data_IF_030560722900
#
_entry.id   IF_030560722900
#
_cell.length_a   1.000
_cell.length_b   1.000
_cell.length_c   1.000
_cell.angle_alpha   90.00
_cell.angle_beta   90.00
_cell.angle_gamma   90.00
#
_symmetry.space_group_name_H-M   'P 1'
#
loop_
_entity.id
_entity.type
_entity.pdbx_description
1 polymer ?
#
# COMPACT_ATOMS: atom_id res chain seq x y z
N UNK A 1 12.84 3.17 5.83
CA UNK A 1 11.14 2.99 5.49
C UNK A 1 10.60 1.88 4.52
N UNK A 2 9.56 1.97 5.46
CA UNK A 2 8.15 0.86 5.05
C UNK A 2 7.41 1.58 4.01
N UNK A 3 6.93 1.25 3.35
CA UNK A 3 5.54 1.09 2.28
C UNK A 3 4.54 0.31 2.88
N UNK A 4 3.26 0.89 3.40
CA UNK A 4 2.04 0.33 3.47
C UNK A 4 1.11 0.12 2.89
N UNK A 5 1.23 -1.13 1.96
CA UNK A 5 0.32 -1.47 0.75
C UNK A 5 -1.49 -1.47 1.13
N UNK A 6 -1.85 -1.43 -0.11
CA UNK A 6 -3.88 -0.68 0.49
C UNK A 6 -4.19 -1.84 1.51
N UNK A 7 -4.44 -2.83 1.02
CA UNK A 7 -4.66 -3.51 1.95
C UNK A 7 -4.26 -3.59 3.62
N UNK A 8 -3.22 -3.23 3.87
CA UNK A 8 -2.58 -2.98 5.24
C UNK A 8 -3.03 -1.69 5.62
N UNK A 9 -3.50 -0.67 5.29
CA UNK A 9 -3.96 0.46 5.68
C UNK A 9 -5.47 0.03 5.76
N UNK A 10 -6.15 -0.48 4.96
CA UNK A 10 -7.60 -0.80 4.82
C UNK A 10 -7.51 -1.81 6.08
N UNK A 11 -6.81 -2.13 6.30
CA UNK A 11 -7.03 -3.51 7.76
C UNK A 11 -7.03 -2.42 9.32
N UNK A 12 -6.03 -1.53 9.55
CA UNK A 12 -5.88 -0.63 10.48
C UNK A 12 -7.20 -0.10 10.43
N UNK A 13 -7.57 0.53 8.96
CA UNK A 13 -8.88 1.42 9.51
C UNK A 13 -10.10 0.30 9.85
N UNK A 14 -10.23 -0.82 9.75
CA UNK A 14 -11.38 -1.85 10.58
C UNK A 14 -10.86 -2.00 11.46
N UNK A 15 -9.59 -1.93 12.14
CA UNK A 15 -9.53 -2.25 13.51
C UNK A 15 -9.05 -3.91 13.57
N UNK A 16 -8.36 -4.09 12.36
CA UNK A 16 -7.36 -5.30 12.22
C UNK A 16 -6.10 -5.13 13.30
N UNK A 17 -6.43 -6.78 14.41
CA UNK A 17 -5.04 -6.38 15.52
C UNK A 17 -3.91 -6.51 14.92
N UNK A 18 -3.75 -7.60 14.09
CA UNK A 18 -2.20 -7.75 13.52
C UNK A 18 -1.55 -6.75 12.45
N UNK A 19 -2.60 -6.36 11.57
CA UNK A 19 -2.18 -4.77 11.09
C UNK A 19 -2.18 -3.42 11.82
N UNK A 20 -2.81 -3.67 13.04
CA UNK A 20 -2.55 -2.55 14.02
C UNK A 20 -1.58 -2.45 14.71
N UNK A 21 -1.12 -3.64 15.38
CA UNK A 21 -0.18 -4.19 16.05
C UNK A 21 1.35 -4.07 15.23
N UNK A 22 1.32 -4.31 14.00
CA UNK A 22 2.65 -4.23 12.86
C UNK A 22 2.72 -2.49 12.84
N UNK A 23 1.44 -2.00 12.68
CA UNK A 23 1.62 -0.64 12.59
C UNK A 23 2.74 0.07 13.86
N UNK A 24 1.87 0.06 15.07
CA UNK A 24 2.34 0.07 15.97
C UNK A 24 3.86 0.57 16.38
N UNK A 25 4.43 -0.96 15.52
CA UNK A 25 5.84 -1.19 16.04
C UNK A 25 6.83 -0.87 14.60
N UNK A 26 6.03 -0.65 13.76
CA UNK A 26 6.89 0.38 12.42
C UNK A 26 7.33 1.33 12.91
N UNK A 27 8.89 1.41 12.66
CA UNK A 27 9.49 2.57 12.47
C UNK A 27 9.03 3.44 11.07
N UNK A 28 9.16 4.74 11.36
CA UNK A 28 8.79 5.64 9.52
C UNK A 28 8.30 4.89 8.67
N UNK A 29 6.84 4.65 8.78
CA UNK A 29 5.94 4.44 8.02
C UNK A 29 5.52 4.81 6.60
N UNK A 30 5.03 4.44 5.77
CA UNK A 30 4.85 5.47 4.66
C UNK A 30 3.39 4.91 3.77
N UNK A 31 2.92 5.74 3.00
CA UNK A 31 1.64 5.19 1.72
C UNK A 31 2.04 5.33 0.89
N UNK A 32 1.73 4.96 -0.70
CA UNK A 32 1.76 5.50 -1.54
C UNK A 32 0.55 6.32 -2.04
N UNK A 33 1.09 7.23 -2.75
CA UNK A 33 -0.35 7.67 -3.59
C UNK A 33 -1.21 7.27 -4.23
N UNK A 34 -1.04 6.35 -4.42
CA UNK A 34 -1.74 4.55 -5.29
C UNK A 34 -2.50 4.45 -4.21
N UNK A 35 -2.34 4.00 -3.19
CA UNK A 35 -3.26 3.97 -1.86
C UNK A 35 -4.72 4.88 -1.88
N UNK A 36 -4.00 6.43 -1.80
CA UNK A 36 -5.38 7.22 -1.69
C UNK A 36 -6.40 6.65 -3.18
N UNK A 37 -5.55 6.40 -4.40
CA UNK A 37 -6.58 6.04 -5.62
C UNK A 37 -7.32 4.97 -4.60
N UNK A 38 -7.07 3.56 -4.39
CA UNK A 38 -7.50 2.72 -4.38
C UNK A 38 -8.54 2.64 -3.03
N UNK A 39 -8.41 3.42 -2.51
CA UNK A 39 -9.51 3.49 -1.15
C UNK A 39 -10.58 4.87 -1.60
N UNK A 40 -10.22 5.30 -2.58
CA UNK A 40 -11.19 6.48 -2.45
C UNK A 40 -12.33 6.15 -3.68
N UNK A 41 -11.35 4.77 -4.73
CA UNK A 41 -12.67 4.21 -5.61
C UNK A 41 -13.33 3.23 -4.61
N UNK A 42 -12.86 2.28 -3.48
CA UNK A 42 -13.74 1.15 -2.63
C UNK A 42 -14.98 2.24 -2.14
N UNK A 43 -14.15 3.49 -1.46
CA UNK A 43 -15.41 4.45 -0.84
C UNK A 43 -16.83 4.88 -1.98
N UNK A 44 -16.28 5.28 -2.74
CA UNK A 44 -17.24 5.96 -4.38
C UNK A 44 -18.13 4.28 -4.79
N UNK A 45 -17.70 3.13 -4.32
CA UNK A 45 -18.42 2.23 -4.89
C UNK A 45 -19.17 1.72 -3.86
N UNK A 46 -19.39 2.16 -2.74
CA UNK A 46 -20.40 2.01 -1.95
C UNK A 46 -21.15 2.65 -1.90
N UNK A 47 -22.73 2.69 -1.80
CA UNK A 47 -24.54 3.08 -1.81
C UNK A 47 -24.05 3.93 -0.95
N UNK A 48 -24.91 5.52 -1.30
CA UNK A 48 -24.94 6.98 -0.38
C UNK A 48 -25.21 5.83 0.99
N UNK A 49 -25.20 6.73 2.18
CA UNK A 49 -25.78 6.36 3.51
C UNK A 49 -24.82 6.67 4.54
N UNK A 50 -24.83 5.97 5.52
CA UNK A 50 -24.38 6.74 6.51
C UNK A 50 -22.84 5.67 6.92
N UNK A 51 -23.47 4.44 6.21
CA UNK A 51 -21.66 3.56 6.36
C UNK A 51 -20.93 4.29 5.09
N UNK A 52 -20.85 4.62 3.80
CA UNK A 52 -20.24 5.52 3.11
C UNK A 52 -19.70 7.10 4.21
N UNK A 53 -20.59 7.65 4.23
CA UNK A 53 -20.62 8.32 5.22
C UNK A 53 -19.35 8.48 6.03
N UNK A 54 -19.64 7.49 7.60
CA UNK A 54 -18.70 7.44 7.81
C UNK A 54 -16.98 6.75 8.06
N UNK A 55 -17.22 5.81 6.66
CA UNK A 55 -16.10 5.60 6.12
C UNK A 55 -15.34 6.21 5.49
N UNK A 56 -16.03 7.60 4.98
CA UNK A 56 -14.91 8.62 4.18
C UNK A 56 -14.53 9.38 5.70
N UNK A 57 -15.72 9.62 6.45
CA UNK A 57 -14.84 10.36 7.27
C UNK A 57 -13.92 9.97 8.24
N UNK A 58 -13.92 8.99 8.32
CA UNK A 58 -12.31 8.00 9.02
C UNK A 58 -11.55 7.87 8.24
N UNK A 59 -11.54 7.95 6.71
CA UNK A 59 -10.37 7.75 5.64
C UNK A 59 -9.76 9.56 6.19
N UNK A 60 -10.73 10.56 5.66
CA UNK A 60 -10.40 11.73 5.57
C UNK A 60 -9.31 12.05 6.83
N UNK A 61 -9.61 11.68 8.15
CA UNK A 61 -9.13 11.64 9.32
C UNK A 61 -7.76 10.86 9.22
N UNK A 62 -7.70 9.54 8.31
CA UNK A 62 -6.31 9.30 8.15
C UNK A 62 -5.26 9.84 7.58
N UNK A 63 -5.81 10.43 6.29
CA UNK A 63 -5.04 11.13 5.04
C UNK A 63 -4.50 12.41 6.50
N UNK A 64 -5.17 13.12 7.09
CA UNK A 64 -5.19 14.14 8.22
C UNK A 64 -3.48 13.36 8.75
N UNK A 65 -3.62 12.71 9.21
CA UNK A 65 -2.30 11.91 10.21
C UNK A 65 -1.65 11.57 9.43
N UNK A 66 -1.68 10.77 7.91
CA UNK A 66 -0.46 10.57 6.90
C UNK A 66 0.01 11.79 6.58
N UNK A 67 -0.65 12.84 6.09
CA UNK A 67 0.04 13.81 5.03
C UNK A 67 1.34 13.93 4.91
N UNK A 68 2.12 13.94 6.09
CA UNK A 68 3.63 14.28 5.70
C UNK A 68 3.77 12.52 5.10
N UNK A 69 3.39 11.70 5.43
CA UNK A 69 4.06 10.04 5.17
C UNK A 69 3.57 9.97 4.04
N UNK A 70 3.13 10.92 2.59
CA UNK A 70 2.28 10.18 1.66
C UNK A 70 3.88 10.07 0.15
N UNK A 71 3.78 9.41 -0.43
CA UNK A 71 4.68 8.96 -1.46
C UNK A 71 4.02 9.18 -2.92
N UNK A 72 4.52 10.14 -3.71
CA UNK A 72 3.93 10.47 -5.24
C UNK A 72 4.77 9.65 -5.63
N UNK A 73 3.70 9.27 -7.25
CA UNK A 73 4.28 9.17 -8.16
C UNK A 73 4.82 10.02 -9.33
N UNK A 74 6.31 10.36 -9.01
CA UNK A 74 7.45 10.82 -9.87
C UNK A 74 6.92 10.56 -11.62
N UNK A 75 7.13 11.10 -12.09
CA UNK A 75 7.62 10.69 -13.78
C UNK A 75 8.58 9.33 -13.90
N UNK A 76 9.64 9.33 -12.65
CA UNK A 76 10.84 8.42 -12.38
C UNK A 76 9.67 7.02 -12.08
N UNK A 77 9.40 7.28 -11.20
CA UNK A 77 8.75 6.08 -10.28
C UNK A 77 7.44 5.67 -11.72
N UNK A 78 6.73 6.43 -12.34
CA UNK A 78 5.83 6.11 -13.33
C UNK A 78 6.26 5.20 -14.80
N UNK A 79 7.96 5.55 -15.02
CA UNK A 79 8.76 4.66 -15.96
C UNK A 79 8.74 3.51 -15.37
N UNK A 80 9.52 3.35 -14.09
CA UNK A 80 9.40 2.29 -13.13
C UNK A 80 8.53 1.25 -13.37
N UNK A 81 7.28 1.84 -13.18
CA UNK A 81 5.82 0.95 -13.03
C UNK A 81 5.84 0.43 -14.44
N UNK A 82 5.80 0.57 -15.19
CA UNK A 82 5.87 -0.15 -16.58
C UNK A 82 7.06 -0.97 -17.13
N UNK A 83 8.25 -0.72 -16.68
CA UNK A 83 9.47 -1.67 -16.76
C UNK A 83 8.66 -2.92 -15.58
N UNK A 84 8.17 -2.66 -14.30
CA UNK A 84 7.74 -3.71 -12.75
C UNK A 84 6.93 -4.19 -14.14
N UNK A 85 5.97 -4.05 -14.55
CA UNK A 85 4.72 -4.64 -15.19
C UNK A 85 5.21 -5.60 -16.22
N UNK A 86 6.08 -5.19 -17.54
CA UNK A 86 6.73 -5.63 -18.56
C UNK A 86 7.71 -6.86 -18.02
N UNK A 87 8.45 -6.70 -16.78
CA UNK A 87 9.12 -7.55 -16.34
C UNK A 87 8.31 -9.00 -15.81
N UNK A 88 7.34 -8.96 -14.75
CA UNK A 88 6.21 -9.66 -14.91
C UNK A 88 5.53 -10.16 -15.53
N UNK A 89 4.67 -9.84 -16.63
CA UNK A 89 4.62 -10.38 -17.92
C UNK A 89 5.54 -11.11 -18.21
N UNK A 90 6.79 -11.05 -18.03
CA UNK A 90 7.92 -11.97 -19.33
C UNK A 90 8.03 -13.06 -18.34
N UNK A 91 8.08 -13.29 -17.11
CA UNK A 91 7.76 -14.21 -16.63
C UNK A 91 6.67 -15.07 -15.94
N UNK A 92 5.17 -14.95 -16.74
CA UNK A 92 4.26 -14.89 -16.66
C UNK A 92 3.28 -14.92 -15.37
N UNK A 93 3.78 -13.70 -14.67
CA UNK A 93 3.49 -13.20 -13.44
C UNK A 93 2.92 -12.25 -13.49
N UNK A 94 1.80 -11.35 -14.51
CA UNK A 94 1.59 -10.15 -14.64
C UNK A 94 0.96 -9.73 -13.36
N UNK A 95 0.82 -8.57 -13.12
CA UNK A 95 0.17 -7.38 -11.47
C UNK A 95 -0.11 -6.13 -12.46
N UNK A 96 -1.11 -5.56 -11.53
CA UNK A 96 -1.85 -4.57 -11.93
C UNK A 96 -1.08 -3.36 -12.02
N UNK A 97 -1.80 -2.46 -12.51
CA UNK A 97 -0.92 -1.36 -12.59
C UNK A 97 -0.68 -0.89 -11.30
N UNK A 98 -1.90 -0.14 -10.30
CA UNK A 98 -1.85 -0.38 -8.95
C UNK A 98 -0.83 -1.10 -8.53
N UNK A 99 -0.36 -2.23 -8.39
CA UNK A 99 -0.09 -2.72 -8.09
C UNK A 99 1.76 -2.87 -8.08
N UNK A 100 1.89 -2.43 -9.34
CA UNK A 100 3.19 -1.81 -9.81
C UNK A 100 3.99 -0.63 -9.37
N UNK A 101 2.77 0.50 -9.48
CA UNK A 101 3.25 1.76 -8.71
C UNK A 101 3.54 1.92 -7.22
N UNK A 102 3.35 0.63 -6.69
CA UNK A 102 3.32 0.91 -4.98
C UNK A 102 4.68 0.14 -5.18
N UNK A 103 5.14 -0.75 -6.15
CA UNK A 103 6.12 -1.67 -6.25
C UNK A 103 7.26 -0.61 -6.21
N UNK A 104 7.08 0.05 -7.49
CA UNK A 104 7.93 0.72 -8.19
C UNK A 104 8.23 2.48 -6.95
N UNK A 105 7.36 2.29 -6.30
CA UNK A 105 7.72 3.88 -5.46
C UNK A 105 8.47 2.91 -4.70
N UNK A 106 8.07 1.36 -3.94
CA UNK A 106 9.28 0.65 -2.83
C UNK A 106 11.17 0.80 -3.51
N UNK A 107 11.02 0.59 -4.79
CA UNK A 107 12.51 0.37 -5.41
C UNK A 107 12.98 1.80 -5.30
N UNK A 108 12.37 2.92 -5.74
CA UNK A 108 12.61 4.07 -6.22
C UNK A 108 13.00 4.59 -4.85
N UNK A 109 12.65 4.29 -3.81
CA UNK A 109 12.45 4.66 -2.12
C UNK A 109 13.74 3.52 -1.34
N UNK A 110 14.09 2.42 -1.77
CA UNK A 110 14.92 1.44 -1.30
C UNK A 110 14.40 0.73 -0.26
N UNK A 111 12.88 0.85 -0.21
CA UNK A 111 11.56 0.55 0.87
C UNK A 111 10.93 -0.34 0.78
N UNK A 112 10.94 -1.32 1.84
CA UNK A 112 10.72 -2.51 2.50
C UNK A 112 8.82 -2.11 1.88
N UNK A 113 8.06 -3.32 1.08
CA UNK A 113 6.46 -3.49 1.45
C UNK A 113 6.33 -4.59 2.48
N UNK A 114 4.90 -3.42 3.60
CA UNK A 114 3.99 -4.71 4.21
C UNK A 114 2.78 -4.54 3.25
N UNK A 115 2.72 -5.90 2.88
CA UNK A 115 1.56 -6.55 2.54
C UNK A 115 1.07 -7.60 2.55
N UNK A 116 -0.51 -7.98 2.84
CA UNK A 116 -0.47 -9.49 2.95
C UNK A 116 -0.70 -10.02 1.51
N UNK A 117 -0.91 -9.51 0.28
CA UNK A 117 -0.45 -9.82 -1.05
C UNK A 117 0.80 -10.39 -1.55
N UNK A 118 1.54 -11.07 -0.97
CA UNK A 118 3.15 -11.07 -1.13
C UNK A 118 3.49 -11.25 -2.71
N UNK A 119 2.46 -12.45 -3.25
CA UNK A 119 3.12 -12.76 -4.50
C UNK A 119 2.68 -11.75 -5.52
N UNK A 120 2.68 -10.53 -5.56
CA UNK A 120 2.26 -9.19 -6.09
C UNK A 120 3.66 -8.85 -6.32
N UNK A 121 4.38 -9.08 -5.68
CA UNK A 121 5.58 -8.34 -5.13
C UNK A 121 6.83 -8.65 -5.00
N UNK A 122 6.48 -9.94 -5.43
CA UNK A 122 7.50 -11.20 -5.61
C UNK A 122 8.72 -10.92 -7.06
N UNK A 123 9.76 -11.47 -6.78
CA UNK A 123 10.60 -11.15 -8.00
C UNK A 123 11.08 -9.99 -8.17
N UNK A 124 11.01 -9.03 -7.81
CA UNK A 124 11.42 -7.30 -7.70
C UNK A 124 12.42 -7.04 -6.85
N UNK A 125 12.79 -8.08 -5.88
CA UNK A 125 14.08 -7.67 -5.72
C UNK A 125 13.83 -7.04 -4.16
N UNK A 126 12.55 -6.52 -3.64
CA UNK A 126 11.70 -6.12 -2.36
C UNK A 126 12.14 -6.73 -1.07
N UNK A 127 12.24 -6.09 -0.21
CA UNK A 127 12.01 -6.86 1.25
C UNK A 127 10.08 -7.12 1.26
N UNK A 128 9.78 -7.58 1.50
CA UNK A 128 8.34 -8.63 1.79
C UNK A 128 8.16 -8.53 3.39
N UNK A 129 7.27 -7.93 3.84
CA UNK A 129 7.08 -8.07 5.36
C UNK A 129 5.20 -8.02 5.43
N UNK A 130 5.01 -9.25 5.27
CA UNK A 130 2.83 -9.70 5.73
C UNK A 130 2.90 -9.57 7.31
N UNK A 131 2.44 -8.25 7.65
CA UNK A 131 1.65 -8.17 8.98
C UNK A 131 1.15 -9.14 9.19
N UNK A 132 0.41 -9.94 9.14
CA UNK A 132 -0.76 -11.44 9.53
C UNK A 132 0.22 -12.43 9.49
N UNK A 133 1.69 -12.66 9.05
CA UNK A 133 2.43 -13.72 9.23
C UNK A 133 3.80 -13.82 9.79
N UNK A 134 4.29 -12.42 9.70
CA UNK A 134 5.71 -12.02 10.01
C UNK A 134 5.60 -11.15 11.56
N UNK A 135 6.64 -11.50 12.14
CA UNK A 135 6.92 -10.45 13.75
C UNK A 135 7.93 -9.73 13.55
N UNK A 136 7.50 -8.56 13.38
CA UNK A 136 8.15 -7.15 13.45
C UNK A 136 9.47 -7.32 14.82
N UNK A 137 10.55 -7.38 14.90
CA UNK A 137 11.50 -7.87 15.85
C UNK A 137 11.61 -6.35 15.86
N UNK A 138 11.90 -5.66 17.55
CA UNK A 138 12.02 -4.59 17.86
C UNK A 138 13.65 -4.05 18.36
#
# INVERSE_FOLDING_TARGET
VIVLDTNVISAVMRGDDAASNFLDQVDDPWMSVTTITEISYGLHRLPEGRRRESLDEHWRNTLEVWHNRILPITPNIAGLSGAVMAQRERIGQPVALADAQIAATCLAHDAAIATGNTRDFEHLGLTIINPWLDTVES
#
